data_IF_935116202402
#
_entry.id   IF_935116202402
#
_cell.length_a   1.000
_cell.length_b   1.000
_cell.length_c   1.000
_cell.angle_alpha   90.00
_cell.angle_beta   90.00
_cell.angle_gamma   90.00
#
_symmetry.space_group_name_H-M   'P 1'
#
loop_
_entity.id
_entity.type
_entity.pdbx_description
1 polymer ?
#
# COMPACT_ATOMS: atom_id res chain seq x y z
N UNK A 1 2.46 7.59 11.14
CA UNK A 1 4.04 7.17 10.12
C UNK A 1 3.72 6.61 8.83
N UNK A 2 2.89 5.33 9.00
CA UNK A 2 2.91 4.60 7.68
C UNK A 2 2.15 5.20 6.52
N UNK A 3 1.03 6.43 7.09
CA UNK A 3 0.20 7.62 5.96
C UNK A 3 1.37 8.36 5.56
N UNK A 4 2.27 8.43 6.43
CA UNK A 4 3.42 9.64 5.87
C UNK A 4 4.06 8.91 4.98
N UNK A 5 4.70 8.18 5.34
CA UNK A 5 5.51 7.00 4.02
C UNK A 5 4.92 7.07 2.74
N UNK A 6 3.81 6.31 2.74
CA UNK A 6 2.51 6.81 1.99
C UNK A 6 2.37 7.79 0.87
N UNK A 7 1.88 9.08 1.49
CA UNK A 7 1.89 10.17 1.16
C UNK A 7 3.22 10.38 0.02
N UNK A 8 4.04 11.05 1.09
CA UNK A 8 5.54 11.17 0.83
C UNK A 8 6.01 10.58 -0.60
N UNK A 9 5.59 9.18 -0.73
CA UNK A 9 6.05 8.63 -1.95
C UNK A 9 5.02 8.30 -3.20
N UNK A 10 3.91 9.59 -3.19
CA UNK A 10 2.97 9.89 -3.86
C UNK A 10 2.48 8.33 -3.86
N UNK A 11 1.61 7.92 -3.33
CA UNK A 11 0.80 6.74 -2.98
C UNK A 11 1.51 5.20 -3.61
N UNK A 12 2.46 5.50 -3.98
CA UNK A 12 3.04 3.94 -5.02
C UNK A 12 3.98 3.25 -4.00
N UNK A 13 3.96 2.91 -2.48
CA UNK A 13 4.31 2.29 -1.88
C UNK A 13 3.16 1.62 -1.15
N UNK A 14 3.25 0.09 -1.66
CA UNK A 14 2.31 -0.75 -0.70
C UNK A 14 3.52 -1.34 0.59
N UNK A 15 2.53 -2.08 1.02
CA UNK A 15 3.09 -2.73 2.31
C UNK A 15 4.23 -3.26 2.23
N UNK A 16 4.98 -3.86 1.10
CA UNK A 16 6.45 -4.18 0.96
C UNK A 16 6.95 -3.19 1.40
N UNK A 17 7.21 -1.99 0.44
CA UNK A 17 7.70 -0.77 0.30
C UNK A 17 7.76 -0.13 0.93
N UNK A 18 6.44 0.29 2.01
CA UNK A 18 6.47 1.14 3.22
C UNK A 18 7.36 0.27 4.45
N UNK A 19 7.21 -1.32 4.60
CA UNK A 19 7.77 -2.24 5.54
C UNK A 19 9.67 -1.97 5.31
N UNK A 20 10.00 -1.63 3.80
CA UNK A 20 11.51 -1.86 4.01
C UNK A 20 12.06 0.23 4.36
N UNK A 21 10.87 0.88 3.95
CA UNK A 21 11.68 1.93 4.57
C UNK A 21 11.57 2.44 6.03
N UNK A 22 10.08 1.75 6.69
CA UNK A 22 10.32 1.46 8.29
C UNK A 22 11.98 0.92 8.56
N UNK A 23 12.05 -0.11 7.85
CA UNK A 23 13.70 -1.34 8.08
C UNK A 23 14.64 0.00 8.16
N UNK A 24 14.86 0.61 6.94
CA UNK A 24 15.55 1.61 7.42
C UNK A 24 16.26 2.73 7.97
N UNK A 25 14.40 3.26 8.88
CA UNK A 25 14.30 3.63 9.54
C UNK A 25 14.73 3.11 11.03
N UNK A 26 14.88 2.45 10.89
CA UNK A 26 15.39 1.46 12.03
C UNK A 26 14.03 0.80 12.65
N UNK A 27 13.17 0.74 12.22
CA UNK A 27 11.69 0.02 12.58
C UNK A 27 11.04 -0.96 12.05
N UNK A 28 11.35 -2.15 12.88
CA UNK A 28 11.40 -3.38 12.21
C UNK A 28 9.86 -4.16 12.37
N UNK A 29 8.98 -3.71 11.46
CA UNK A 29 7.61 -4.53 11.37
C UNK A 29 7.73 -5.25 9.97
N UNK A 30 6.62 -6.68 10.54
CA UNK A 30 6.16 -7.44 9.66
C UNK A 30 5.40 -6.82 8.36
N UNK A 31 6.11 -7.12 7.52
CA UNK A 31 5.21 -6.52 5.85
C UNK A 31 3.86 -6.86 6.38
N UNK A 32 3.46 -7.82 6.92
CA UNK A 32 1.66 -8.56 6.82
C UNK A 32 1.45 -7.18 7.85
N UNK A 33 1.38 -7.37 9.02
CA UNK A 33 0.82 -5.98 9.75
C UNK A 33 0.76 -4.58 9.12
N UNK A 34 1.63 -4.38 8.23
CA UNK A 34 1.89 -2.53 7.52
C UNK A 34 0.24 -3.50 6.62
N UNK A 35 0.25 -4.19 6.02
CA UNK A 35 -0.48 -4.53 4.72
C UNK A 35 -2.05 -4.42 5.10
N UNK A 36 -2.45 -5.08 6.52
CA UNK A 36 -3.28 -5.34 7.49
C UNK A 36 -3.92 -3.55 7.63
N UNK A 37 -3.02 -2.70 8.57
CA UNK A 37 -2.83 -1.37 8.60
C UNK A 37 -3.53 -0.93 7.20
N UNK A 38 -2.38 -0.85 6.00
CA UNK A 38 -3.18 0.05 5.33
C UNK A 38 -4.51 -0.49 4.48
N UNK A 39 -5.01 -1.51 4.62
CA UNK A 39 -5.99 -2.17 3.98
C UNK A 39 -7.28 -1.60 5.45
N UNK A 40 -7.10 -1.76 6.72
CA UNK A 40 -8.01 -1.10 8.13
C UNK A 40 -8.05 0.44 7.22
N UNK A 41 -6.89 1.60 6.71
CA UNK A 41 -6.66 2.47 6.57
C UNK A 41 -7.17 3.00 5.44
N UNK A 42 -7.80 2.07 4.15
CA UNK A 42 -8.47 2.25 2.87
C UNK A 42 -7.05 2.86 2.15
N UNK A 43 -5.69 2.73 2.27
CA UNK A 43 -4.63 2.81 1.48
C UNK A 43 -4.06 1.76 0.96
N UNK A 44 -4.60 2.22 -0.94
CA UNK A 44 -4.33 1.17 -1.36
C UNK A 44 -3.36 1.94 -2.42
N UNK A 45 -1.93 0.94 -3.02
CA UNK A 45 -0.96 1.91 -3.57
C UNK A 45 -1.23 2.13 -4.91
N UNK A 46 -0.94 3.17 -5.77
CA UNK A 46 -1.12 3.19 -6.70
C UNK A 46 -0.38 2.34 -7.79
N UNK A 47 -1.09 1.71 -8.73
CA UNK A 47 -0.59 1.22 -9.90
C UNK A 47 -0.53 -0.84 -9.16
N UNK A 48 -1.01 -0.72 -7.67
CA UNK A 48 -1.03 -1.98 -7.75
C UNK A 48 -2.11 -2.36 -8.24
N UNK A 49 -1.41 -3.96 -8.80
CA UNK A 49 -2.94 -4.57 -10.28
C UNK A 49 -3.99 -4.60 -9.33
N UNK A 50 -4.42 -4.32 -7.97
CA UNK A 50 -5.94 -4.52 -7.55
C UNK A 50 -6.89 -3.44 -8.44
N UNK A 51 -6.78 -2.43 -8.42
CA UNK A 51 -7.63 -1.85 -9.42
C UNK A 51 -7.67 -2.50 -10.56
N UNK A 52 -6.61 -2.42 -11.57
CA UNK A 52 -6.22 -3.10 -12.49
C UNK A 52 -7.45 -4.41 -12.95
N UNK A 53 -7.48 -5.31 -12.04
CA UNK A 53 -8.14 -6.78 -11.78
C UNK A 53 -9.55 -6.45 -11.70
N UNK A 54 -9.85 -5.21 -11.23
CA UNK A 54 -11.59 -5.32 -11.70
C UNK A 54 -12.10 -4.25 -12.25
N UNK A 55 -10.84 -3.53 -12.81
CA UNK A 55 -11.08 -2.24 -14.08
C UNK A 55 -11.85 -2.65 -14.99
N UNK A 56 -11.81 -3.93 -15.30
CA UNK A 56 -12.83 -4.54 -16.61
C UNK A 56 -13.96 -5.20 -16.71
N UNK A 57 -14.15 -5.53 -14.83
CA UNK A 57 -15.62 -5.86 -14.64
C UNK A 57 -17.12 -4.63 -14.68
N UNK A 58 -16.39 -3.30 -15.69
CA UNK A 58 -17.76 -3.02 -15.65
C UNK A 58 -18.10 -2.59 -17.23
N UNK A 59 -18.14 -3.23 -17.71
CA UNK A 59 -18.89 -3.30 -19.51
C UNK A 59 -19.20 -4.85 -20.05
N UNK A 60 -20.28 -5.19 -19.39
CA UNK A 60 -21.52 -5.87 -19.88
C UNK A 60 -22.57 -5.40 -19.53
N UNK A 61 -22.93 -4.92 -20.86
CA UNK A 61 -24.27 -4.16 -20.84
C UNK A 61 -24.76 -4.67 -22.50
#
# INVERSE_FOLDING_TARGET
>A
MIKAIFYEHKERYGSVRITQELCRRGIHVNHKRVGRLLHQLGLYAKGSRYQYKYYNRRRSS
#
